data_IF_261685979975
#
_entry.id   IF_261685979975
#
_cell.length_a   1.000
_cell.length_b   1.000
_cell.length_c   1.000
_cell.angle_alpha   90.00
_cell.angle_beta   90.00
_cell.angle_gamma   90.00
#
_symmetry.space_group_name_H-M   'P 1'
#
loop_
_entity.id
_entity.type
_entity.pdbx_description
1 polymer ?
#
# COMPACT_ATOMS: atom_id res chain seq x y z
N UNK A 1 -22.60 29.88 -30.48
CA UNK A 1 -22.13 28.31 -30.30
C UNK A 1 -20.87 28.77 -29.57
N UNK A 2 -20.96 28.83 -28.12
CA UNK A 2 -20.28 28.44 -27.01
C UNK A 2 -19.06 27.40 -27.38
N UNK A 3 -17.82 27.23 -27.73
CA UNK A 3 -16.99 25.95 -26.94
C UNK A 3 -16.66 26.29 -25.77
N UNK A 4 -16.81 25.39 -25.37
CA UNK A 4 -16.37 24.86 -23.54
C UNK A 4 -15.35 24.22 -23.65
N UNK A 5 -14.03 25.40 -23.28
CA UNK A 5 -12.74 24.76 -23.79
C UNK A 5 -12.81 23.85 -22.29
N UNK A 6 -12.68 22.58 -22.17
CA UNK A 6 -12.61 21.72 -21.21
C UNK A 6 -10.98 21.52 -20.47
N UNK A 7 -10.53 22.24 -20.35
CA UNK A 7 -9.07 22.63 -19.73
C UNK A 7 -9.20 21.18 -18.66
N UNK A 8 -8.61 20.51 -18.25
CA UNK A 8 -8.15 19.46 -17.68
C UNK A 8 -8.11 20.02 -16.44
N UNK A 9 -8.85 19.96 -15.12
CA UNK A 9 -8.61 20.32 -13.65
C UNK A 9 -7.10 19.90 -13.24
N UNK A 10 -7.00 20.84 -12.09
CA UNK A 10 -5.80 20.13 -11.57
C UNK A 10 -5.74 18.96 -10.89
N UNK A 11 -7.05 18.45 -10.26
CA UNK A 11 -7.14 17.04 -9.81
C UNK A 11 -6.83 15.74 -11.14
N UNK A 12 -7.44 16.19 -12.67
CA UNK A 12 -7.51 14.96 -13.55
C UNK A 12 -6.08 15.37 -13.66
N UNK A 13 -5.32 16.46 -13.70
CA UNK A 13 -4.02 16.38 -14.32
C UNK A 13 -2.99 15.37 -13.44
N UNK A 14 -3.28 15.49 -11.94
CA UNK A 14 -3.07 14.33 -11.08
C UNK A 14 -2.57 12.87 -11.09
N UNK A 15 -4.31 12.78 -11.57
CA UNK A 15 -4.52 11.25 -11.27
C UNK A 15 -3.72 10.66 -12.96
N UNK A 16 -3.86 11.56 -14.06
CA UNK A 16 -2.78 11.60 -15.23
C UNK A 16 -1.25 11.22 -15.27
N UNK A 17 -0.89 12.04 -14.03
CA UNK A 17 0.50 11.70 -13.96
C UNK A 17 0.70 10.52 -13.13
N UNK A 18 -0.08 10.16 -12.32
CA UNK A 18 -0.04 8.73 -11.48
C UNK A 18 0.01 8.28 -12.06
N UNK A 19 -1.12 8.08 -13.64
CA UNK A 19 -1.41 7.06 -13.75
C UNK A 19 -0.15 6.53 -14.73
N UNK A 20 -0.03 7.53 -15.63
CA UNK A 20 1.64 7.44 -16.22
C UNK A 20 2.96 6.81 -15.68
N UNK A 21 3.29 7.39 -14.20
CA UNK A 21 4.03 6.92 -13.20
C UNK A 21 3.78 5.13 -12.64
N UNK A 22 2.53 4.71 -12.75
CA UNK A 22 2.40 3.85 -12.77
C UNK A 22 2.39 2.60 -13.76
N UNK A 23 1.97 3.10 -14.70
CA UNK A 23 2.54 2.42 -16.63
C UNK A 23 4.15 2.30 -16.70
N UNK A 24 4.61 3.07 -16.22
CA UNK A 24 6.48 3.62 -16.28
C UNK A 24 7.07 2.55 -15.35
N UNK A 25 6.17 2.27 -13.94
CA UNK A 25 7.26 1.36 -12.94
C UNK A 25 6.83 0.10 -13.44
N UNK A 26 5.55 -0.86 -13.90
CA UNK A 26 5.58 -1.71 -14.67
C UNK A 26 6.06 -2.17 -15.51
N UNK A 27 6.16 -1.33 -16.55
CA UNK A 27 6.91 -1.39 -18.01
C UNK A 27 8.71 -1.74 -17.87
N UNK A 28 9.22 -0.53 -16.66
CA UNK A 28 10.81 -0.04 -17.06
C UNK A 28 10.94 -0.91 -16.01
N UNK A 29 10.51 -0.93 -14.48
CA UNK A 29 10.57 -1.36 -13.10
C UNK A 29 11.38 0.16 -12.70
N UNK A 30 11.04 0.36 -10.79
CA UNK A 30 10.71 1.35 -10.71
C UNK A 30 12.41 2.18 -10.55
N UNK A 31 13.51 1.26 -10.54
CA UNK A 31 15.03 1.76 -10.37
C UNK A 31 15.44 2.82 -12.13
N UNK A 32 14.44 2.06 -12.86
CA UNK A 32 14.84 3.12 -14.48
C UNK A 32 13.43 4.34 -14.85
N UNK A 33 12.57 4.51 -13.44
CA UNK A 33 11.25 5.64 -13.84
C UNK A 33 12.31 6.77 -13.67
N UNK A 34 11.60 7.54 -14.82
CA UNK A 34 12.26 8.87 -14.49
C UNK A 34 10.81 10.38 -14.23
N UNK A 35 10.82 11.22 -13.86
CA UNK A 35 10.14 11.95 -14.17
C UNK A 35 9.88 12.52 -15.09
N UNK A 36 11.21 12.82 -16.08
CA UNK A 36 10.99 13.01 -17.65
C UNK A 36 10.12 12.13 -18.35
N UNK A 37 9.75 11.14 -18.34
CA UNK A 37 8.96 9.69 -19.09
C UNK A 37 8.00 10.42 -18.23
N UNK A 38 7.77 9.64 -17.11
CA UNK A 38 6.37 10.19 -16.50
C UNK A 38 5.62 11.44 -17.43
N UNK A 39 6.31 12.37 -17.72
CA UNK A 39 5.87 13.73 -18.50
C UNK A 39 5.48 13.92 -19.61
N UNK A 40 6.50 12.80 -20.13
CA UNK A 40 5.92 12.51 -21.85
C UNK A 40 4.88 11.73 -21.74
N UNK A 41 4.84 10.20 -21.00
CA UNK A 41 3.54 9.47 -21.11
C UNK A 41 2.18 10.11 -20.61
N UNK A 42 2.03 11.34 -19.64
CA UNK A 42 1.19 11.48 -19.24
C UNK A 42 0.72 12.96 -19.92
N UNK A 43 1.63 13.28 -21.12
CA UNK A 43 1.11 13.90 -21.89
C UNK A 43 1.03 15.81 -21.07
N UNK A 44 2.16 16.22 -20.32
CA UNK A 44 2.11 17.30 -19.95
C UNK A 44 3.44 17.86 -19.69
N UNK A 45 3.87 19.13 -19.03
CA UNK A 45 5.46 19.63 -19.13
C UNK A 45 5.90 19.12 -18.36
N UNK A 46 7.65 18.97 -17.96
CA UNK A 46 8.05 18.32 -17.04
C UNK A 46 8.16 19.39 -15.85
N UNK A 47 8.25 20.78 -15.60
CA UNK A 47 7.56 21.56 -14.94
C UNK A 47 6.47 21.00 -13.96
N UNK A 48 5.22 20.88 -14.80
CA UNK A 48 4.20 20.67 -14.35
C UNK A 48 4.26 19.18 -13.17
N UNK A 49 5.02 18.21 -13.91
CA UNK A 49 5.42 17.23 -12.90
C UNK A 49 6.32 17.02 -11.68
N UNK A 50 7.54 18.32 -12.13
CA UNK A 50 8.57 18.88 -10.88
C UNK A 50 7.71 19.27 -9.77
N UNK A 51 6.44 20.44 -9.87
CA UNK A 51 6.21 21.11 -9.49
C UNK A 51 5.30 20.06 -7.85
N UNK A 52 4.60 19.07 -8.18
CA UNK A 52 3.87 18.17 -7.53
C UNK A 52 4.84 16.86 -7.10
N UNK A 53 5.10 16.28 -7.48
CA UNK A 53 6.68 15.37 -7.31
C UNK A 53 8.00 15.86 -7.67
N UNK A 54 9.33 16.19 -6.40
CA UNK A 54 10.43 16.91 -6.81
C UNK A 54 11.32 16.22 -7.15
N UNK A 55 10.93 14.26 -7.27
CA UNK A 55 11.86 13.48 -7.28
C UNK A 55 11.13 11.92 -7.30
N UNK A 56 11.99 11.22 -7.93
CA UNK A 56 10.83 9.85 -8.59
C UNK A 56 10.40 9.30 -6.94
N UNK A 57 11.32 9.34 -6.04
CA UNK A 57 10.47 8.68 -4.67
C UNK A 57 9.46 9.15 -4.17
N UNK A 58 8.98 10.65 -4.50
CA UNK A 58 8.00 10.92 -4.05
C UNK A 58 6.98 10.77 -4.78
N UNK A 59 6.94 10.04 -6.08
CA UNK A 59 5.53 9.96 -7.11
C UNK A 59 5.43 8.01 -6.71
N UNK A 60 6.64 7.48 -6.51
CA UNK A 60 6.75 6.48 -6.08
C UNK A 60 5.44 6.28 -5.19
N UNK A 61 6.32 6.98 -3.91
CA UNK A 61 5.54 7.28 -2.26
C UNK A 61 3.96 7.67 -2.91
N UNK A 62 3.95 8.05 -3.56
CA UNK A 62 1.97 8.66 -3.94
C UNK A 62 1.60 7.09 -4.42
N UNK A 63 1.95 6.40 -5.60
CA UNK A 63 1.45 5.23 -6.19
C UNK A 63 1.45 4.39 -4.69
N UNK A 64 2.30 3.95 -4.01
CA UNK A 64 2.06 3.02 -2.80
C UNK A 64 1.17 3.53 -2.12
N UNK A 65 1.45 4.76 -1.34
CA UNK A 65 -0.23 4.96 -0.84
C UNK A 65 -1.61 5.14 -1.07
N UNK A 66 -1.86 5.09 -2.61
CA UNK A 66 -2.55 4.88 -3.82
C UNK A 66 -3.27 3.35 -3.70
N UNK A 67 -2.30 2.13 -3.85
CA UNK A 67 -2.46 1.11 -4.36
C UNK A 67 -2.97 0.47 -2.52
N UNK A 68 -2.40 1.16 -1.64
CA UNK A 68 -3.06 0.43 -0.25
C UNK A 68 -4.19 1.20 -0.18
N UNK A 69 -4.53 2.21 -0.49
CA UNK A 69 -5.87 3.15 -0.23
C UNK A 69 -7.03 2.00 -0.66
N UNK A 70 -6.29 1.61 -1.71
CA UNK A 70 -7.38 0.74 -3.10
C UNK A 70 -7.66 -0.74 -2.30
N UNK A 71 -6.22 -1.27 -2.08
CA UNK A 71 -6.81 -2.67 -1.14
C UNK A 71 -7.25 -2.11 -0.22
N UNK A 72 -7.41 -1.34 0.63
CA UNK A 72 -8.24 -1.25 1.93
C UNK A 72 -9.52 -1.03 1.67
N UNK A 73 -9.85 -0.07 0.35
CA UNK A 73 -11.64 0.10 -0.10
C UNK A 73 -11.88 -1.26 -0.23
N UNK A 74 -11.48 -2.17 -0.79
CA UNK A 74 -11.91 -3.13 -1.90
C UNK A 74 -11.70 -4.67 -0.98
N UNK A 75 -11.18 -4.30 0.25
CA UNK A 75 -11.13 -5.49 1.83
C UNK A 75 -12.28 -4.89 2.28
N UNK A 76 -13.68 -5.47 2.57
CA UNK A 76 -14.57 -5.12 3.47
C UNK A 76 -14.25 -5.61 5.00
N UNK A 77 -14.36 -4.51 6.05
CA UNK A 77 -14.69 -4.69 7.50
C UNK A 77 -15.73 -5.15 7.28
N UNK A 78 -16.24 -6.56 8.06
CA UNK A 78 -17.43 -7.07 8.37
C UNK A 78 -17.63 -7.24 9.55
N UNK A 79 -16.87 -6.27 10.75
CA UNK A 79 -17.52 -6.64 12.09
C UNK A 79 -16.23 -5.81 12.61
N UNK A 80 -16.33 -5.60 14.29
CA UNK A 80 -15.38 -4.22 15.29
C UNK A 80 -14.73 -5.88 15.80
N UNK A 81 -14.72 -6.59 16.00
CA UNK A 81 -14.05 -7.73 16.60
C UNK A 81 -12.64 -8.57 15.97
N UNK A 82 -12.13 -8.89 16.57
CA UNK A 82 -10.42 -9.29 16.11
C UNK A 82 -10.37 -10.50 14.72
N UNK A 83 -11.57 -11.44 15.00
CA UNK A 83 -11.79 -12.38 13.31
C UNK A 83 -11.88 -11.34 12.26
N UNK A 84 -12.69 -10.31 12.05
CA UNK A 84 -12.75 -9.40 11.03
C UNK A 84 -12.11 -8.75 11.15
N UNK A 85 -11.08 -8.02 11.58
CA UNK A 85 -10.19 -7.16 11.40
C UNK A 85 -8.65 -8.18 10.76
N UNK A 86 -8.79 -9.22 11.77
CA UNK A 86 -7.87 -10.47 10.89
C UNK A 86 -8.03 -10.62 9.71
N UNK A 87 -9.32 -10.96 9.20
CA UNK A 87 -9.46 -11.42 7.77
C UNK A 87 -9.16 -10.04 6.99
N UNK A 88 -9.95 -8.71 7.55
CA UNK A 88 -9.21 -7.25 6.82
C UNK A 88 -8.38 -7.68 6.46
N UNK A 89 -7.35 -7.68 7.39
CA UNK A 89 -5.74 -7.54 7.24
C UNK A 89 -4.93 -8.58 6.26
N UNK A 90 -5.29 -9.79 6.27
CA UNK A 90 -5.22 -10.82 5.45
C UNK A 90 -6.04 -10.62 4.13
N UNK A 91 -6.82 -10.20 3.86
CA UNK A 91 -7.50 -9.94 2.52
C UNK A 91 -6.95 -8.46 1.64
N UNK A 92 -6.65 -7.40 2.77
CA UNK A 92 -5.63 -6.63 2.08
C UNK A 92 -3.74 -7.23 1.53
N UNK A 93 -3.57 -7.76 2.27
CA UNK A 93 -2.22 -8.73 2.30
C UNK A 93 -2.19 -9.05 0.95
N UNK A 94 -2.96 -10.55 1.18
CA UNK A 94 -3.57 -10.74 -0.55
C UNK A 94 -3.59 -9.95 -2.11
N UNK A 95 -4.20 -8.96 -1.64
CA UNK A 95 -4.41 -7.66 -2.64
C UNK A 95 -3.07 -7.27 -2.99
N UNK A 96 -2.46 -6.78 -2.05
CA UNK A 96 -0.98 -6.32 -2.05
C UNK A 96 0.31 -7.59 -2.54
N UNK A 97 -0.20 -8.41 -2.30
CA UNK A 97 0.89 -9.13 -2.79
C UNK A 97 0.73 -9.72 -4.42
N UNK A 98 -0.57 -9.51 -4.98
CA UNK A 98 -0.91 -9.55 -6.07
C UNK A 98 -0.97 -8.07 -7.40
N UNK A 99 -0.43 -7.19 -6.43
CA UNK A 99 -0.35 -6.16 -7.19
C UNK A 99 1.12 -5.94 -7.63
N UNK A 100 1.13 -5.90 -8.81
CA UNK A 100 2.23 -6.00 -9.93
C UNK A 100 3.48 -4.58 -9.58
N UNK A 101 2.36 -2.97 -9.46
CA UNK A 101 3.54 -2.36 -9.12
C UNK A 101 3.88 -2.54 -7.73
N UNK A 102 2.89 -3.03 -6.75
CA UNK A 102 3.60 -3.29 -5.63
C UNK A 102 4.24 -4.11 -4.84
N UNK A 103 4.67 -5.26 -5.88
CA UNK A 103 5.60 -6.06 -5.87
C UNK A 103 6.83 -5.82 -6.92
N UNK A 104 6.63 -5.12 -7.53
CA UNK A 104 8.14 -4.59 -8.94
C UNK A 104 8.48 -3.19 -7.73
N UNK A 105 7.64 -2.78 -6.87
CA UNK A 105 8.99 -1.80 -5.35
C UNK A 105 9.12 -2.28 -5.04
N UNK A 106 8.75 -3.92 -4.54
CA UNK A 106 9.12 -4.14 -2.80
C UNK A 106 10.25 -5.88 -3.24
N UNK A 107 10.68 -5.48 -4.67
CA UNK A 107 11.48 -6.37 -5.21
C UNK A 107 12.70 -5.36 -5.63
N UNK A 108 12.19 -4.45 -6.24
CA UNK A 108 13.78 -3.21 -6.68
C UNK A 108 14.92 -2.79 -5.36
N UNK A 109 16.11 -2.27 -6.30
CA UNK A 109 16.93 -2.02 -5.01
C UNK A 109 16.38 -1.03 -4.04
N UNK A 110 15.69 -0.15 -4.71
CA UNK A 110 15.13 1.35 -4.10
C UNK A 110 13.96 0.21 -2.77
N UNK A 111 14.06 -0.68 -2.46
CA UNK A 111 13.10 -1.25 -1.51
C UNK A 111 13.06 -0.76 -0.19
N UNK A 112 14.54 -1.00 0.19
CA UNK A 112 14.75 -0.91 1.49
C UNK A 112 14.45 1.39 2.10
N UNK A 113 14.38 1.66 0.89
CA UNK A 113 14.00 3.52 1.15
C UNK A 113 12.98 3.61 1.41
N UNK A 114 11.72 2.85 0.94
CA UNK A 114 10.30 2.62 0.88
C UNK A 114 10.07 1.85 2.56
N UNK A 115 10.66 0.75 3.26
CA UNK A 115 10.16 0.15 3.78
C UNK A 115 10.79 -0.42 4.88
N UNK A 116 12.13 0.22 4.99
CA UNK A 116 13.32 -0.19 6.17
C UNK A 116 13.47 1.16 6.58
N UNK A 117 14.25 2.08 6.10
CA UNK A 117 14.61 2.94 6.36
C UNK A 117 14.04 4.30 7.09
N UNK A 118 12.18 4.31 6.81
CA UNK A 118 11.82 5.12 7.59
C UNK A 118 10.07 4.25 7.49
N UNK A 119 9.34 4.89 8.22
CA UNK A 119 7.76 4.82 7.92
C UNK A 119 7.66 5.70 7.00
N UNK A 120 6.75 5.23 5.84
CA UNK A 120 6.06 6.56 5.00
C UNK A 120 5.12 6.30 5.24
N UNK A 121 4.15 7.37 4.04
CA UNK A 121 2.84 7.80 4.41
C UNK A 121 1.96 6.45 4.39
N UNK A 122 2.05 5.54 3.55
CA UNK A 122 1.12 4.68 3.46
C UNK A 122 1.26 3.80 4.61
N UNK A 123 2.65 3.69 5.03
CA UNK A 123 2.45 2.95 6.30
C UNK A 123 2.49 3.90 7.55
N UNK A 124 2.34 4.67 7.52
CA UNK A 124 1.35 5.79 8.47
C UNK A 124 -0.05 5.42 8.98
N UNK A 125 -0.80 6.28 7.83
CA UNK A 125 -1.61 5.69 6.97
C UNK A 125 -2.58 4.48 7.70
N UNK A 126 -1.87 2.76 7.11
CA UNK A 126 -2.19 1.72 7.77
C UNK A 126 -2.07 1.57 9.29
N UNK A 127 -1.06 2.46 9.85
CA UNK A 127 -0.69 2.03 11.58
C UNK A 127 -1.56 2.97 12.31
N UNK A 128 -2.55 3.86 11.86
CA UNK A 128 -3.45 4.53 11.98
C UNK A 128 -4.64 4.12 12.09
N UNK A 129 -5.22 3.55 10.99
CA UNK A 129 -6.25 2.81 10.34
C UNK A 129 -6.57 1.34 11.39
N UNK A 130 -5.21 1.03 11.81
CA UNK A 130 -5.35 0.01 12.74
C UNK A 130 -5.60 0.14 14.01
N UNK A 131 -4.85 1.42 14.53
CA UNK A 131 -4.58 1.14 15.83
C UNK A 131 -6.00 1.80 16.47
N UNK A 132 -6.91 2.49 15.27
CA UNK A 132 -8.41 2.69 15.67
C UNK A 132 -9.24 2.13 15.87
N UNK A 133 -9.40 0.99 15.39
CA UNK A 133 -9.79 -0.60 15.31
C UNK A 133 -9.49 -1.46 16.17
N UNK A 134 -8.49 -1.29 16.57
CA UNK A 134 -7.80 -2.20 17.53
C UNK A 134 -8.34 -1.65 19.01
N UNK A 135 -8.62 -0.35 19.17
CA UNK A 135 -9.08 0.36 20.31
C UNK A 135 -9.89 0.39 20.03
N UNK A 136 -11.11 -0.48 19.07
CA UNK A 136 -12.74 -0.66 19.25
C UNK A 136 -12.73 -2.28 19.95
N UNK A 137 -12.01 -2.87 19.24
CA UNK A 137 -12.13 -4.19 19.50
C UNK A 137 -11.63 -4.67 21.22
N UNK A 138 -10.71 -4.07 21.44
CA UNK A 138 -10.04 -3.72 23.13
C UNK A 138 -11.31 -3.44 23.83
N UNK A 139 -12.44 -2.54 23.27
CA UNK A 139 -13.26 -1.85 24.38
C UNK A 139 -14.47 -3.50 24.65
N UNK A 140 -14.42 -3.91 23.30
CA UNK A 140 -15.27 -5.29 23.39
C UNK A 140 -14.76 -6.70 24.20
N UNK A 141 -13.48 -6.18 24.23
CA UNK A 141 -12.75 -8.01 25.07
C UNK A 141 -12.51 -8.42 23.56
N UNK A 142 -12.63 -7.95 22.53
CA UNK A 142 -11.96 -9.37 21.28
C UNK A 142 -10.67 -8.94 21.09
N UNK A 143 -10.00 -8.44 21.81
CA UNK A 143 -8.45 -8.22 21.55
C UNK A 143 -7.76 -8.12 22.89
N UNK A 144 -6.97 -8.47 22.94
CA UNK A 144 -5.93 -8.22 24.59
C UNK A 144 -5.93 -6.75 24.90
N UNK A 145 -4.91 -6.15 26.34
CA UNK A 145 -5.06 -4.87 26.45
C UNK A 145 -3.38 -5.01 26.00
N UNK A 146 -3.27 -3.27 25.32
CA UNK A 146 -2.05 -3.30 25.03
C UNK A 146 -2.11 -1.64 24.60
N UNK A 147 -0.94 -1.11 24.20
CA UNK A 147 -1.36 0.12 23.12
C UNK A 147 -1.67 -0.22 21.52
N UNK A 148 -2.70 0.53 21.31
CA UNK A 148 -3.13 0.06 20.11
C UNK A 148 -2.32 0.78 19.00
N UNK A 149 -1.53 1.50 18.78
CA UNK A 149 -0.50 2.04 17.96
C UNK A 149 0.92 1.23 17.64
N UNK A 150 1.77 0.50 19.01
CA UNK A 150 2.12 -0.42 19.28
C UNK A 150 2.19 -1.96 18.60
N UNK A 151 0.66 -2.22 18.94
CA UNK A 151 0.04 -3.23 18.36
C UNK A 151 -0.29 -3.32 16.67
N UNK A 152 -0.58 -1.88 16.29
CA UNK A 152 -0.75 -2.03 15.08
C UNK A 152 0.43 -1.92 14.14
N UNK A 153 1.65 -1.30 14.45
CA UNK A 153 2.99 -1.03 13.89
C UNK A 153 3.32 -3.14 13.94
N UNK A 154 3.03 -3.31 15.02
CA UNK A 154 3.76 -5.09 14.89
C UNK A 154 2.90 -5.97 14.38
N UNK A 155 1.56 -5.75 14.28
CA UNK A 155 0.57 -5.87 12.81
C UNK A 155 0.97 -5.85 11.91
N UNK A 156 1.47 -4.86 10.95
CA UNK A 156 2.22 -4.00 9.79
C UNK A 156 2.95 -4.78 10.05
N UNK A 157 4.36 -5.31 10.42
CA UNK A 157 5.50 -5.77 10.22
C UNK A 157 5.16 -7.09 10.01
N UNK A 158 4.41 -7.91 10.50
CA UNK A 158 4.14 -9.28 10.36
C UNK A 158 3.75 -9.38 8.98
N UNK A 159 2.62 -8.49 8.17
CA UNK A 159 2.10 -8.61 7.66
C UNK A 159 2.94 -8.18 5.74
N UNK A 160 3.70 -6.93 6.29
CA UNK A 160 4.65 -6.77 5.58
C UNK A 160 6.00 -7.72 4.98
N UNK A 161 6.41 -8.61 6.15
CA UNK A 161 7.51 -9.52 5.98
C UNK A 161 6.88 -10.56 5.62
N UNK A 162 5.37 -11.06 5.71
CA UNK A 162 4.70 -12.23 4.57
C UNK A 162 4.78 -11.50 3.52
N UNK A 163 4.17 -10.62 2.76
CA UNK A 163 4.12 -9.99 1.55
C UNK A 163 5.62 -10.04 1.23
N UNK A 164 6.83 -9.87 1.57
CA UNK A 164 8.00 -9.49 0.78
C UNK A 164 8.63 -10.98 0.50
N UNK A 165 8.10 -12.28 1.71
CA UNK A 165 8.60 -13.43 1.43
C UNK A 165 7.87 -14.36 1.12
N UNK A 166 6.57 -14.07 0.06
CA UNK A 166 5.67 -14.79 -0.21
C UNK A 166 6.60 -15.51 -1.69
N UNK A 167 7.21 -15.35 -2.39
CA UNK A 167 7.76 -15.52 -3.53
C UNK A 167 8.55 -16.65 -3.47
N UNK A 168 9.61 -16.43 -2.19
CA UNK A 168 10.68 -17.09 -1.55
C UNK A 168 9.99 -18.44 -0.85
N UNK A 169 9.13 -18.20 -0.27
CA UNK A 169 8.19 -19.06 0.39
C UNK A 169 7.30 -20.33 -0.27
N UNK A 170 6.96 -19.77 -1.44
CA UNK A 170 5.98 -20.50 -2.14
C UNK A 170 5.97 -21.97 -2.34
N UNK A 171 7.58 -21.97 -2.83
CA UNK A 171 7.49 -23.98 -2.30
C UNK A 171 6.89 -24.85 -1.43
N UNK A 172 7.07 -24.12 -0.68
CA UNK A 172 6.65 -24.58 1.10
C UNK A 172 5.47 -24.31 1.15
N UNK A 173 4.86 -22.61 1.68
CA UNK A 173 3.32 -22.13 1.77
C UNK A 173 3.36 -21.93 0.41
N UNK A 174 2.32 -22.45 0.18
CA UNK A 174 1.47 -21.75 -1.21
C UNK A 174 0.33 -20.42 -0.75
N UNK A 175 -0.08 -19.98 -2.00
CA UNK A 175 -0.98 -18.66 -1.71
C UNK A 175 -2.20 -18.69 -0.15
N UNK A 176 -2.62 -19.93 -0.48
CA UNK A 176 -3.47 -20.02 0.71
C UNK A 176 -3.12 -20.53 2.32
N UNK A 177 -2.17 -21.57 2.20
CA UNK A 177 -1.16 -21.97 3.02
C UNK A 177 -0.67 -20.41 3.90
N UNK A 178 -0.51 -19.59 3.14
CA UNK A 178 0.65 -18.14 3.37
C UNK A 178 -0.30 -17.64 4.22
N UNK A 179 -1.69 -17.15 3.46
CA UNK A 179 -3.08 -16.04 4.45
C UNK A 179 -3.47 -17.39 5.84
N UNK A 180 -3.47 -18.30 5.92
CA UNK A 180 -3.95 -19.04 7.07
C UNK A 180 -2.84 -18.99 7.86
N UNK A 181 -1.55 -19.44 7.88
CA UNK A 181 -0.91 -18.78 8.90
C UNK A 181 -0.61 -17.45 9.03
N UNK A 182 -0.64 -16.66 7.87
CA UNK A 182 -0.82 -15.04 8.44
C UNK A 182 -1.51 -14.95 9.73
N UNK A 183 -3.06 -15.22 9.04
CA UNK A 183 -4.29 -15.60 10.03
C UNK A 183 -4.40 -15.94 11.34
N UNK A 184 -3.62 -17.23 11.31
CA UNK A 184 -2.81 -18.06 12.94
C UNK A 184 -2.33 -16.84 13.60
N UNK A 185 -1.13 -16.50 13.21
CA UNK A 185 0.16 -15.89 13.80
C UNK A 185 -0.67 -14.32 14.21
N UNK A 186 -1.36 -13.64 13.63
CA UNK A 186 -2.18 -12.12 14.01
C UNK A 186 -3.25 -12.65 15.26
N UNK A 187 -4.09 -14.35 15.13
CA UNK A 187 -4.60 -14.32 16.38
C UNK A 187 -4.17 -14.56 17.13
N UNK A 188 -3.32 -15.44 17.19
CA UNK A 188 -2.40 -15.70 18.51
C UNK A 188 -2.33 -14.24 19.07
N UNK A 189 -1.12 -13.38 18.30
CA UNK A 189 -0.87 -12.27 18.93
C UNK A 189 -1.81 -10.88 19.55
N UNK A 190 -2.93 -11.18 19.33
CA UNK A 190 -4.32 -10.16 19.18
C UNK A 190 -4.92 -10.77 20.62
N UNK A 191 -4.93 -12.08 20.85
CA UNK A 191 -5.84 -13.02 21.84
C UNK A 191 -5.07 -12.37 23.37
#
# INVERSE_FOLDING_TARGET
MLSISNAPTVADTGERILAAAASCVVDFGVDRVTLAEIARRAGVSRPTVYRRWPDTKSIVAALLTRHVSEAMRDAPLLGDDRESLVRQIVTVADLLRRDRLVMSVLHSELAPIYITERLGTSQHMLIDALAARLAVAQRTGSVRAGDPVQMATMVLLIAQSTIQSAQIVEPILDADALAGELAHSLNGYLS
#
